data_IF_974245937294
#
_entry.id   IF_974245937294
#
_cell.length_a   1.000
_cell.length_b   1.000
_cell.length_c   1.000
_cell.angle_alpha   90.00
_cell.angle_beta   90.00
_cell.angle_gamma   90.00
#
_symmetry.space_group_name_H-M   'P 1'
#
loop_
_entity.id
_entity.type
_entity.pdbx_description
1 polymer ?
#
# COMPACT_ATOMS: atom_id res chain seq x y z
N UNK A 1 -11.70 -12.03 -11.18
CA UNK A 1 -11.43 -11.02 -11.93
C UNK A 1 -9.54 -10.66 -11.53
N UNK A 2 -8.41 -10.61 -11.84
CA UNK A 2 -7.17 -10.05 -11.59
C UNK A 2 -7.53 -8.43 -12.04
N UNK A 3 -7.33 -7.33 -11.09
CA UNK A 3 -6.80 -5.96 -11.71
C UNK A 3 -5.76 -6.28 -12.80
N UNK A 4 -6.75 -5.41 -13.67
CA UNK A 4 -5.54 -4.75 -15.03
C UNK A 4 -4.17 -4.00 -14.42
N UNK A 5 -3.23 -4.94 -15.46
CA UNK A 5 -1.87 -4.39 -15.03
C UNK A 5 -1.78 -2.61 -15.16
N UNK A 6 -2.47 -1.69 -15.91
CA UNK A 6 -3.00 -0.14 -16.39
C UNK A 6 -3.68 0.38 -14.69
N UNK A 7 -4.44 -0.63 -14.43
CA UNK A 7 -5.32 -0.38 -13.22
C UNK A 7 -4.04 -0.19 -11.63
N UNK A 8 -3.56 -1.39 -11.94
CA UNK A 8 -1.95 -1.53 -10.59
C UNK A 8 -1.47 -0.07 -10.79
N UNK A 9 -0.77 0.05 -12.09
CA UNK A 9 0.25 1.22 -12.02
C UNK A 9 -0.26 2.63 -12.20
N UNK A 10 -1.41 2.89 -12.37
CA UNK A 10 -2.15 4.36 -12.10
C UNK A 10 -2.51 4.18 -10.37
N UNK A 11 -2.71 3.31 -9.75
CA UNK A 11 -2.65 3.58 -8.23
C UNK A 11 -1.84 2.98 -7.68
N UNK A 12 -0.62 2.95 -8.05
CA UNK A 12 0.71 2.95 -7.32
C UNK A 12 2.09 4.65 -7.70
N UNK A 13 1.45 5.32 -7.26
CA UNK A 13 2.30 6.37 -7.17
C UNK A 13 3.44 6.44 -7.91
N UNK A 14 4.01 7.48 -9.01
CA UNK A 14 5.25 6.98 -9.49
C UNK A 14 6.49 7.48 -8.56
N UNK A 15 6.34 8.42 -7.99
CA UNK A 15 7.64 8.81 -6.97
C UNK A 15 8.03 8.29 -5.95
N UNK A 16 8.08 6.94 -6.22
CA UNK A 16 8.92 5.68 -5.23
C UNK A 16 10.16 5.50 -5.48
N UNK A 17 10.65 5.12 -4.44
CA UNK A 17 11.92 4.26 -4.75
C UNK A 17 11.62 3.01 -5.74
N UNK A 18 12.50 3.06 -6.39
CA UNK A 18 12.61 1.63 -7.30
C UNK A 18 12.13 -0.11 -6.82
N UNK A 19 12.02 0.56 -4.84
CA UNK A 19 12.13 -0.83 -4.50
C UNK A 19 10.57 -1.44 -4.01
N UNK A 20 10.65 -0.09 -3.24
CA UNK A 20 9.32 0.14 -2.48
C UNK A 20 7.67 0.09 -3.38
N UNK A 21 7.68 0.49 -4.78
CA UNK A 21 7.09 0.47 -6.15
C UNK A 21 6.40 -1.05 -6.70
N UNK A 22 7.34 -1.93 -6.66
CA UNK A 22 6.84 -3.48 -6.76
C UNK A 22 5.65 -3.85 -5.66
N UNK A 23 6.73 -3.84 -4.52
CA UNK A 23 5.92 -4.20 -3.45
C UNK A 23 4.72 -3.73 -3.31
N UNK A 24 4.08 -2.30 -3.09
CA UNK A 24 3.21 -1.98 -3.17
C UNK A 24 1.92 -2.57 -4.33
N UNK A 25 2.20 -2.37 -5.62
CA UNK A 25 1.70 -2.81 -6.83
C UNK A 25 1.35 -4.58 -6.61
N UNK A 26 2.21 -5.01 -5.73
CA UNK A 26 1.94 -6.62 -5.75
C UNK A 26 0.68 -6.79 -4.83
N UNK A 27 0.80 -5.61 -3.63
CA UNK A 27 -0.47 -5.39 -2.93
C UNK A 27 -1.78 -5.19 -3.42
N UNK A 28 -1.86 -4.59 -3.87
CA UNK A 28 -2.58 -4.00 -4.85
C UNK A 28 -3.40 -5.36 -5.77
N UNK A 29 -2.55 -5.57 -6.56
CA UNK A 29 -2.72 -6.82 -7.44
C UNK A 29 -3.02 -7.93 -6.49
N UNK A 30 -3.24 -8.01 -5.12
CA UNK A 30 -3.11 -9.02 -4.80
C UNK A 30 -4.77 -8.92 -3.78
N UNK A 31 -5.18 -7.31 -3.95
CA UNK A 31 -6.13 -7.08 -3.36
C UNK A 31 -6.06 -6.94 -1.94
N UNK A 32 -5.01 -6.87 -1.32
CA UNK A 32 -4.80 -7.07 -0.01
C UNK A 32 -5.26 -5.98 0.84
N UNK A 33 -5.80 -6.08 1.88
CA UNK A 33 -6.88 -4.97 2.84
C UNK A 33 -5.56 -4.36 3.16
N UNK A 34 -5.08 -4.49 3.72
CA UNK A 34 -3.57 -4.23 4.27
C UNK A 34 -1.98 -3.97 3.67
N UNK A 35 -1.41 -3.29 3.88
CA UNK A 35 -0.02 -3.18 3.63
C UNK A 35 0.66 -2.97 4.83
N UNK A 36 1.58 -3.47 5.23
CA UNK A 36 2.32 -3.35 6.66
C UNK A 36 3.86 -3.12 6.37
N UNK A 37 4.51 -2.50 6.88
CA UNK A 37 5.57 -1.67 6.69
C UNK A 37 6.52 -0.89 7.61
N UNK A 38 7.17 -1.44 8.17
CA UNK A 38 8.68 -0.64 8.76
C UNK A 38 9.01 1.04 8.21
N UNK A 39 9.05 0.92 7.43
CA UNK A 39 9.36 1.84 6.52
C UNK A 39 8.62 3.12 6.01
N UNK A 40 8.67 3.95 7.54
CA UNK A 40 8.02 5.21 7.65
C UNK A 40 8.37 6.48 6.82
N UNK A 41 9.50 6.25 5.94
CA UNK A 41 10.22 7.49 5.16
C UNK A 41 9.60 7.64 3.55
N UNK A 42 9.37 6.04 3.74
CA UNK A 42 8.81 6.56 2.17
C UNK A 42 6.88 6.32 2.32
N UNK A 43 6.82 5.94 3.06
CA UNK A 43 5.34 5.34 3.29
C UNK A 43 4.67 6.48 4.21
N UNK A 44 4.84 7.04 4.92
CA UNK A 44 4.14 7.97 6.07
C UNK A 44 3.29 8.86 5.63
N UNK A 45 3.58 9.49 4.25
CA UNK A 45 2.47 10.04 3.72
C UNK A 45 1.21 9.22 3.40
N UNK A 46 1.29 8.47 3.12
CA UNK A 46 0.31 7.72 2.43
C UNK A 46 -0.51 6.78 3.81
N UNK A 47 0.11 6.67 4.65
CA UNK A 47 -0.80 5.85 6.14
C UNK A 47 -1.91 6.99 6.54
N UNK A 48 -2.17 7.86 5.62
CA UNK A 48 -3.42 9.21 5.99
C UNK A 48 -4.41 9.34 5.55
N UNK A 49 -5.78 8.89 5.79
CA UNK A 49 -6.82 8.71 5.05
C UNK A 49 -7.37 9.22 3.83
N UNK A 50 -6.32 10.16 3.55
CA UNK A 50 -6.90 10.84 2.37
C UNK A 50 -5.81 10.68 0.94
N UNK A 51 -4.87 9.31 1.44
CA UNK A 51 -4.11 8.25 0.57
C UNK A 51 -5.23 8.17 -0.84
N UNK A 52 -6.23 7.92 -0.55
CA UNK A 52 -7.10 7.09 -1.13
C UNK A 52 -6.48 5.86 -1.93
N UNK A 53 -5.82 4.71 -1.26
CA UNK A 53 -4.88 4.20 -1.92
C UNK A 53 -6.25 2.66 -1.51
N UNK A 54 -6.03 1.90 -2.44
CA UNK A 54 -7.20 0.44 -2.55
C UNK A 54 -6.74 -0.52 -1.13
N UNK A 55 -5.70 -0.57 -0.38
CA UNK A 55 -5.52 -1.23 0.69
C UNK A 55 -4.79 0.08 1.84
N UNK A 56 -5.23 -0.58 2.77
CA UNK A 56 -4.90 0.56 4.05
C UNK A 56 -3.12 0.49 4.58
N UNK A 57 -2.17 1.25 4.44
CA UNK A 57 -0.77 0.97 4.81
C UNK A 57 -0.73 1.62 6.26
N UNK A 58 0.15 0.07 7.05
CA UNK A 58 0.31 0.60 8.44
C UNK A 58 1.80 0.01 9.00
N UNK A 59 2.23 0.63 9.84
CA UNK A 59 2.99 -0.24 10.70
C UNK A 59 2.71 -1.72 11.49
N UNK A 60 3.93 -2.50 11.41
CA UNK A 60 3.60 -3.82 11.97
C UNK A 60 2.96 -3.49 13.54
N UNK A 61 3.44 -2.65 14.44
CA UNK A 61 2.70 -1.90 15.63
C UNK A 61 1.29 -2.16 15.16
N UNK A 62 0.75 -0.77 14.43
CA UNK A 62 -0.48 -0.06 14.04
C UNK A 62 -1.83 -1.12 13.69
N UNK A 63 -0.92 -2.32 12.63
CA UNK A 63 -1.54 -3.63 12.29
C UNK A 63 -1.77 -4.75 13.23
N UNK A 64 -1.06 -4.72 14.43
CA UNK A 64 -1.10 -5.82 15.80
C UNK A 64 -2.42 -5.05 16.39
N UNK A 65 -2.19 -3.86 16.72
CA UNK A 65 -3.39 -3.29 17.43
C UNK A 65 -4.83 -2.71 17.41
N UNK A 66 -4.99 -2.54 15.48
CA UNK A 66 -5.79 -1.70 15.22
C UNK A 66 -6.62 -2.72 14.27
N UNK A 67 -5.60 -3.32 13.26
CA UNK A 67 -6.40 -4.21 12.12
C UNK A 67 -7.65 -5.25 12.64
N UNK A 68 -8.97 -4.83 11.91
CA UNK A 68 -9.70 -5.72 11.62
C UNK A 68 -9.95 -6.92 10.80
N UNK A 69 -10.36 -7.72 10.69
CA UNK A 69 -11.00 -8.52 9.67
C UNK A 69 -11.86 -7.62 8.56
#
# INVERSE_FOLDING_TARGET
MEPAPADVERLTPRDRSAKDRPLLAAAIAARATHFVTGDLADFKRWMEPRARLPCRIMTPRQFLTEARP
#
